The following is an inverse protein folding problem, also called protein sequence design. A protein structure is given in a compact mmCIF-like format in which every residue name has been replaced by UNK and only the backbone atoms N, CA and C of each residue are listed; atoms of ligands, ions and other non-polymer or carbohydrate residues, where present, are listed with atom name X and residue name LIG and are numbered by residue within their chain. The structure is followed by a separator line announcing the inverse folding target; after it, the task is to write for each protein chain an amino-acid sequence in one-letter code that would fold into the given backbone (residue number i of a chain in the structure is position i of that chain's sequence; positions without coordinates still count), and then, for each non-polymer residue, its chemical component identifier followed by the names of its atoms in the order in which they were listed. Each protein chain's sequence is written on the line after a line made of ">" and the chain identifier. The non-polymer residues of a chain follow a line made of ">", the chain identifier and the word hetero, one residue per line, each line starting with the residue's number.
data_IF_389809068628
#
_entry.id   IF_389809068628
#
_cell.length_a   1.000
_cell.length_b   1.000
_cell.length_c   1.000
_cell.angle_alpha   90.00
_cell.angle_beta   90.00
_cell.angle_gamma   90.00
#
_symmetry.space_group_name_H-M   'P 1'
#
loop_
_entity.id
_entity.type
_entity.pdbx_description
1 polymer ?
#
# COMPACT_ATOMS: atom_id res chain seq x y z
N UNK A 1 -21.45 15.61 -18.45
CA UNK A 1 -20.17 14.64 -17.89
C UNK A 1 -18.72 15.95 -18.07
N UNK A 2 -18.91 16.07 -16.64
CA UNK A 2 -17.66 16.97 -16.37
C UNK A 2 -16.42 15.90 -16.65
N UNK A 3 -15.52 16.26 -17.69
CA UNK A 3 -14.24 15.21 -17.85
C UNK A 3 -13.17 15.99 -17.19
N UNK A 4 -12.88 15.85 -15.74
CA UNK A 4 -11.04 16.07 -14.95
C UNK A 4 -10.37 16.69 -15.93
N UNK A 5 -10.17 17.65 -16.74
CA UNK A 5 -9.08 17.99 -17.34
C UNK A 5 -7.76 18.54 -16.96
N UNK A 6 -6.85 17.61 -17.07
CA UNK A 6 -5.36 17.81 -16.86
C UNK A 6 -4.99 18.94 -16.94
N UNK A 7 -4.92 19.77 -15.82
CA UNK A 7 -3.72 20.66 -15.47
C UNK A 7 -2.36 19.83 -15.49
N UNK A 8 -1.35 20.12 -16.24
CA UNK A 8 0.05 19.93 -16.75
C UNK A 8 0.43 20.16 -15.96
N UNK A 9 1.43 18.91 -14.67
CA UNK A 9 2.26 19.30 -13.67
C UNK A 9 3.06 19.05 -14.08
N UNK A 10 4.41 19.29 -14.44
CA UNK A 10 5.38 18.91 -15.02
C UNK A 10 6.14 17.81 -13.85
N UNK A 11 5.67 17.54 -12.84
CA UNK A 11 5.97 16.29 -12.05
C UNK A 11 5.43 15.00 -12.13
N UNK A 12 6.48 14.15 -12.04
CA UNK A 12 6.14 12.76 -12.37
C UNK A 12 5.48 11.80 -11.22
N UNK A 13 3.83 11.41 -11.73
CA UNK A 13 3.15 10.68 -10.85
C UNK A 13 3.73 9.60 -10.51
N UNK A 14 3.61 9.22 -9.34
CA UNK A 14 4.24 8.02 -8.95
C UNK A 14 2.93 6.76 -8.06
N UNK A 15 1.93 7.58 -7.47
CA UNK A 15 1.57 6.84 -6.77
C UNK A 15 -0.35 7.78 -6.41
N UNK A 16 -1.21 6.45 -6.72
CA UNK A 16 -2.52 7.33 -6.55
C UNK A 16 -3.35 6.49 -5.31
N UNK A 17 -4.07 7.03 -4.51
CA UNK A 17 -5.28 6.81 -3.99
C UNK A 17 -6.39 7.35 -3.59
N UNK A 18 -7.65 6.72 -3.79
CA UNK A 18 -9.13 7.43 -3.45
C UNK A 18 -9.27 7.22 -2.29
N UNK A 19 -10.07 8.17 -1.58
CA UNK A 19 -10.94 8.08 -0.08
C UNK A 19 -12.11 7.24 -0.41
N UNK A 20 -12.41 6.35 0.34
CA UNK A 20 -13.46 5.17 -0.03
C UNK A 20 -14.75 6.08 0.27
N UNK A 21 -15.56 7.19 0.91
CA UNK A 21 -16.48 7.70 1.09
C UNK A 21 -16.48 8.51 0.71
N UNK A 22 -15.38 9.68 1.40
CA UNK A 22 -15.41 11.73 0.50
C UNK A 22 -14.60 11.56 -1.07
N UNK A 23 -14.95 12.13 -1.82
CA UNK A 23 -14.94 12.77 -2.65
C UNK A 23 -13.31 12.89 -2.71
N UNK A 24 -12.23 12.50 -2.50
CA UNK A 24 -11.06 12.84 -2.60
C UNK A 24 -9.96 11.73 -2.96
N UNK A 25 -8.99 12.24 -3.93
CA UNK A 25 -8.07 11.57 -4.06
C UNK A 25 -6.52 12.31 -4.28
N UNK A 26 -6.06 11.06 -3.60
CA UNK A 26 -4.75 11.52 -2.83
C UNK A 26 -2.97 10.78 -3.92
N UNK A 27 -2.19 11.84 -3.69
CA UNK A 27 -1.12 11.49 -5.22
C UNK A 27 -0.15 11.50 -4.72
N UNK A 28 0.57 11.25 -4.91
CA UNK A 28 2.61 10.87 -4.79
C UNK A 28 3.01 11.10 -6.05
N UNK A 29 3.80 12.07 -5.95
CA UNK A 29 4.95 12.45 -6.76
C UNK A 29 6.39 12.06 -6.89
N UNK A 30 7.48 12.01 -7.98
CA UNK A 30 8.46 12.12 -8.05
C UNK A 30 9.48 12.96 -7.20
N UNK A 31 9.16 14.07 -7.20
CA UNK A 31 9.44 15.06 -7.11
C UNK A 31 9.53 15.65 -5.11
N UNK A 32 8.95 14.05 -4.42
CA UNK A 32 9.20 14.27 -3.08
C UNK A 32 7.31 14.95 -2.42
N UNK A 33 6.89 15.34 -3.20
CA UNK A 33 5.69 16.15 -2.94
C UNK A 33 4.04 14.84 -2.81
N UNK A 34 3.48 14.81 -1.81
CA UNK A 34 1.78 14.56 -1.94
C UNK A 34 1.14 15.54 -2.12
N UNK A 35 -0.13 15.60 -2.70
CA UNK A 35 -0.96 16.44 -3.16
C UNK A 35 -2.50 15.68 -2.79
N UNK A 36 -3.17 16.09 -1.77
CA UNK A 36 -4.80 15.88 -1.67
C UNK A 36 -5.47 16.99 -2.32
N UNK A 37 -6.47 16.48 -3.25
CA UNK A 37 -7.46 16.51 -4.56
C UNK A 37 -9.21 15.98 -3.83
N UNK A 38 -9.74 17.35 -4.16
CA UNK A 38 -11.09 16.84 -4.43
C UNK A 38 -11.52 16.69 -6.10
N UNK A 39 -12.75 16.99 -6.03
CA UNK A 39 -12.90 15.91 -7.55
C UNK A 39 -12.80 17.31 -8.63
N UNK A 40 -12.86 18.88 -8.19
CA UNK A 40 -12.61 19.75 -9.16
C UNK A 40 -11.27 20.23 -8.91
N UNK A 41 -10.49 20.37 -7.52
CA UNK A 41 -9.27 20.97 -8.02
C UNK A 41 -8.29 20.69 -6.39
N UNK A 42 -7.09 20.98 -6.53
CA UNK A 42 -6.21 20.86 -5.80
C UNK A 42 -6.41 21.69 -3.93
N UNK A 43 -6.60 20.64 -3.05
CA UNK A 43 -7.04 21.43 -1.57
C UNK A 43 -6.04 21.14 -0.89
N UNK A 44 -4.72 20.40 -1.17
CA UNK A 44 -3.10 20.47 -0.47
C UNK A 44 -2.25 20.24 -1.11
N UNK A 45 -1.06 20.74 -1.22
CA UNK A 45 0.28 20.43 -1.29
C UNK A 45 1.02 20.27 -0.33
N UNK A 46 2.31 18.86 -0.22
CA UNK A 46 2.96 19.07 0.73
C UNK A 46 4.34 18.33 0.83
N UNK A 47 5.23 18.86 1.18
CA UNK A 47 6.94 18.22 0.48
C UNK A 47 6.99 17.12 2.16
N UNK A 48 7.25 15.85 1.26
CA UNK A 48 7.32 15.12 2.38
C UNK A 48 8.90 14.86 2.54
N UNK A 49 9.21 14.77 1.35
CA UNK A 49 11.16 14.30 1.53
C UNK A 49 11.70 14.74 0.21
N UNK A 50 12.70 14.70 0.02
CA UNK A 50 13.42 15.15 -1.07
C UNK A 50 13.62 13.28 -1.99
N UNK A 51 13.15 12.26 -1.62
CA UNK A 51 12.93 11.63 -2.39
C UNK A 51 11.24 11.47 -2.79
N UNK A 52 11.26 10.68 -3.60
CA UNK A 52 10.14 10.05 -4.61
C UNK A 52 9.22 9.61 -3.52
N UNK A 53 7.79 10.20 -3.72
CA UNK A 53 6.77 9.68 -2.55
C UNK A 53 6.36 8.24 -3.29
N UNK A 54 6.42 7.14 -3.22
CA UNK A 54 6.43 5.53 -4.18
C UNK A 54 4.89 5.12 -3.53
N UNK A 55 4.70 5.40 -2.26
CA UNK A 55 2.86 4.86 -1.98
C UNK A 55 2.70 5.90 -1.24
N UNK A 56 1.02 6.17 -2.02
CA UNK A 56 0.10 7.13 -0.84
C UNK A 56 -0.73 6.01 -0.39
N UNK A 57 -1.91 5.90 0.62
CA UNK A 57 -3.19 5.10 1.02
C UNK A 57 -3.53 6.24 2.18
N UNK A 58 -5.02 6.42 1.86
CA UNK A 58 -5.77 6.48 2.95
C UNK A 58 -5.59 5.57 4.36
N UNK A 59 -5.80 5.95 5.54
CA UNK A 59 -6.76 4.98 6.51
C UNK A 59 -7.73 6.23 6.83
N UNK A 60 -8.69 5.47 6.48
CA UNK A 60 -10.14 6.64 6.35
C UNK A 60 -10.54 6.38 7.73
N UNK A 61 -10.59 5.48 8.34
CA UNK A 61 -11.13 5.48 10.02
C UNK A 61 -10.44 6.10 11.34
N UNK A 62 -9.11 6.57 10.87
CA UNK A 62 -7.96 7.49 12.21
C UNK A 62 -8.24 8.78 11.20
N UNK A 63 -8.46 9.11 10.01
CA UNK A 63 -8.71 10.38 9.48
C UNK A 63 -6.95 10.77 8.82
N UNK A 64 -6.15 9.55 8.69
CA UNK A 64 -4.91 9.49 8.29
C UNK A 64 -4.14 9.78 6.74
N UNK A 65 -3.27 9.79 6.37
CA UNK A 65 -2.71 9.63 5.39
C UNK A 65 -1.49 9.16 5.22
N UNK A 66 -1.18 7.87 4.29
CA UNK A 66 0.14 7.49 4.52
C UNK A 66 0.54 7.50 3.21
N UNK A 67 1.95 8.04 3.79
CA UNK A 67 2.86 8.27 2.15
C UNK A 67 4.51 7.69 2.67
N UNK A 68 4.85 6.45 1.74
CA UNK A 68 6.37 6.01 2.26
C UNK A 68 7.09 6.72 0.96
N UNK A 69 7.79 7.04 1.31
CA UNK A 69 9.06 7.27 0.85
C UNK A 69 10.54 6.28 0.88
N UNK A 70 11.67 6.46 0.28
CA UNK A 70 13.08 5.35 0.13
C UNK A 70 12.81 4.52 1.22
N UNK A 71 12.99 4.92 2.88
CA UNK A 71 13.16 3.85 3.50
C UNK A 71 11.94 4.50 4.78
N UNK A 72 11.03 5.30 4.58
CA UNK A 72 10.22 5.60 5.87
C UNK A 72 9.04 5.87 5.49
N UNK A 73 7.99 5.27 6.17
CA UNK A 73 6.38 5.91 5.78
C UNK A 73 6.32 7.08 6.88
N UNK A 74 5.37 7.99 6.39
CA UNK A 74 4.90 9.04 6.88
C UNK A 74 3.76 9.08 7.42
N UNK A 75 3.09 9.44 8.43
CA UNK A 75 1.88 9.56 8.92
C UNK A 75 1.65 11.03 9.19
N UNK A 76 0.55 11.58 8.11
CA UNK A 76 -0.41 12.42 8.62
C UNK A 76 -1.36 12.75 8.82
N UNK A 77 -2.13 13.55 9.19
CA UNK A 77 -3.16 13.63 9.84
C UNK A 77 -4.13 14.28 8.36
N UNK A 78 -5.29 13.89 7.78
CA UNK A 78 -5.65 14.51 6.76
C UNK A 78 -6.57 15.95 6.99
N UNK A 79 -7.22 16.25 7.99
CA UNK A 79 -7.61 17.74 8.07
C UNK A 79 -6.49 18.67 8.36
N UNK A 80 -5.46 19.10 8.99
CA UNK A 80 -4.16 19.92 8.88
C UNK A 80 -3.26 19.18 7.76
N UNK A 81 -3.33 18.14 7.12
CA UNK A 81 -1.55 18.01 6.71
C UNK A 81 -1.04 17.92 7.69
N UNK A 82 -1.10 17.71 8.93
CA UNK A 82 -0.08 17.81 9.63
C UNK A 82 0.80 16.53 9.64
N UNK A 83 2.55 16.40 9.77
CA UNK A 83 2.83 14.84 9.98
C UNK A 83 2.45 14.61 11.77
N UNK A 84 2.21 13.14 11.68
CA UNK A 84 1.81 12.54 13.24
C UNK A 84 3.12 12.09 13.69
N UNK A 85 3.72 11.39 12.82
CA UNK A 85 4.59 10.28 12.72
C UNK A 85 5.62 9.83 11.73
N UNK A 86 6.48 9.76 11.77
CA UNK A 86 7.84 9.02 11.11
C UNK A 86 8.48 7.86 11.10
N UNK A 87 8.14 6.50 10.28
CA UNK A 87 8.65 5.54 10.85
C UNK A 87 9.60 4.31 10.09
N UNK A 88 10.82 4.49 10.28
CA UNK A 88 12.34 3.76 9.72
C UNK A 88 11.44 2.18 9.12
N UNK A 89 11.99 2.00 8.04
CA UNK A 89 11.95 0.28 7.59
C UNK A 89 10.18 0.03 7.80
N UNK A 90 9.50 0.06 6.77
CA UNK A 90 8.08 -0.68 7.44
C UNK A 90 8.32 -1.69 5.86
N UNK A 91 9.44 -2.75 6.27
CA UNK A 91 9.73 -3.87 5.74
C UNK A 91 10.55 -4.84 6.58
N UNK A 92 10.79 -6.20 5.98
CA UNK A 92 11.30 -6.73 6.35
C UNK A 92 12.78 -6.52 6.17
N UNK A 93 13.89 -6.91 7.26
CA UNK A 93 15.14 -6.28 7.77
C UNK A 93 16.17 -6.73 6.61
N UNK A 94 17.00 -6.02 5.93
CA UNK A 94 18.01 -6.42 5.10
C UNK A 94 17.69 -6.48 3.54
N UNK A 95 16.45 -6.07 3.14
CA UNK A 95 16.10 -5.49 1.80
C UNK A 95 16.91 -3.95 1.66
N UNK A 96 16.98 -3.41 0.80
CA UNK A 96 17.69 -1.81 0.82
C UNK A 96 17.34 -1.09 -0.43
N UNK A 97 16.51 -1.32 -1.23
CA UNK A 97 16.06 -0.30 -2.12
C UNK A 97 14.66 -0.35 -2.72
N UNK A 98 13.64 -1.17 -2.55
CA UNK A 98 12.84 -1.24 -3.27
C UNK A 98 11.80 -0.35 -2.27
N UNK A 99 10.55 -0.02 -3.23
CA UNK A 99 9.46 0.21 -2.24
C UNK A 99 8.84 -0.61 -1.76
N UNK A 100 7.97 -0.67 -1.01
CA UNK A 100 7.19 -2.10 -0.67
C UNK A 100 5.98 -2.10 -1.82
N UNK A 101 5.05 -2.94 -1.50
CA UNK A 101 3.14 -2.92 -1.76
C UNK A 101 2.30 -2.62 -0.41
N UNK A 102 1.54 -1.55 -0.28
CA UNK A 102 0.74 -1.42 0.89
C UNK A 102 -0.39 -1.78 0.59
N UNK A 103 -1.25 -2.44 1.76
CA UNK A 103 -3.08 -2.37 1.35
C UNK A 103 -3.44 -2.59 3.35
N UNK A 104 -3.78 -1.75 3.00
CA UNK A 104 -4.76 -0.83 4.11
C UNK A 104 -5.74 -2.20 4.45
N UNK A 105 -5.84 -2.64 5.41
CA UNK A 105 -7.15 -3.68 6.11
C UNK A 105 -8.24 -2.46 6.31
N UNK A 106 -9.26 -2.72 5.50
CA UNK A 106 -10.75 -1.80 5.66
C UNK A 106 -11.22 -1.03 7.42
N UNK A 107 -11.51 -2.75 8.09
CA UNK A 107 -11.97 -2.38 8.96
C UNK A 107 -10.68 -2.35 10.53
N UNK A 108 -9.99 -3.42 10.49
CA UNK A 108 -8.84 -4.09 11.63
C UNK A 108 -7.65 -2.74 11.13
N UNK A 109 -7.39 -2.47 12.22
CA UNK A 109 -6.04 -1.85 12.33
C UNK A 109 -4.84 -2.02 12.04
N UNK A 110 -4.79 -3.05 10.89
CA UNK A 110 -3.51 -3.79 10.33
C UNK A 110 -3.53 -2.82 8.76
N UNK A 111 -1.84 -3.09 8.54
CA UNK A 111 -1.48 -2.64 7.29
C UNK A 111 -0.80 -3.25 6.63
N UNK A 112 -1.23 -4.73 5.85
CA UNK A 112 0.04 -5.70 4.84
C UNK A 112 1.02 -4.68 3.92
N UNK A 113 2.21 -4.76 4.38
CA UNK A 113 3.31 -3.95 3.61
C UNK A 113 4.22 -5.53 3.05
N UNK A 114 4.12 -5.26 1.40
CA UNK A 114 5.07 -6.28 0.96
C UNK A 114 6.19 -5.90 0.04
N UNK A 115 7.02 -6.88 0.71
CA UNK A 115 8.64 -6.70 -0.28
C UNK A 115 9.10 -7.96 -0.61
N UNK A 116 8.93 -8.17 -2.19
CA UNK A 116 9.01 -9.24 -3.10
C UNK A 116 8.03 -10.61 -2.64
N UNK A 117 8.58 -11.09 -1.69
CA UNK A 117 8.02 -12.68 -1.24
C UNK A 117 7.71 -12.81 0.25
N UNK A 118 7.93 -11.92 0.71
CA UNK A 118 7.60 -11.42 2.24
C UNK A 118 6.55 -10.43 2.05
N UNK A 119 5.33 -10.59 3.13
CA UNK A 119 4.71 -9.62 3.74
C UNK A 119 4.96 -9.19 5.55
N UNK A 120 5.03 -8.17 5.75
CA UNK A 120 4.86 -7.61 7.30
C UNK A 120 3.43 -7.62 7.48
N UNK A 121 2.86 -8.18 8.28
CA UNK A 121 1.73 -7.38 8.88
C UNK A 121 1.66 -6.04 10.25
N UNK A 122 1.69 -4.87 9.85
CA UNK A 122 2.12 -3.97 10.87
C UNK A 122 0.59 -3.21 11.65
N UNK A 123 0.51 -3.28 12.95
CA UNK A 123 -0.91 -3.05 13.75
C UNK A 123 -0.62 -1.92 13.84
N UNK A 124 -1.55 -0.69 13.62
CA UNK A 124 -1.48 0.98 13.80
C UNK A 124 -1.92 1.48 14.93
N UNK A 125 -2.26 0.22 15.77
CA UNK A 125 -3.16 0.76 17.22
C UNK A 125 -2.24 0.39 18.45
N UNK A 126 -0.90 -0.51 18.16
CA UNK A 126 0.14 -0.83 18.26
C UNK A 126 1.36 -0.15 17.85
N UNK A 127 1.79 1.29 17.59
CA UNK A 127 2.11 1.57 17.47
C UNK A 127 3.37 1.50 15.92
N UNK A 128 2.17 0.87 14.85
CA UNK A 128 2.82 0.12 13.68
C UNK A 128 3.75 -1.00 14.06
N UNK A 129 3.54 -1.93 15.30
CA UNK A 129 4.08 -2.76 15.67
C UNK A 129 3.92 -4.02 14.58
N UNK A 130 5.12 -4.75 14.29
CA UNK A 130 5.23 -5.71 13.24
C UNK A 130 4.63 -7.07 13.98
N UNK A 131 3.05 -7.51 13.76
CA UNK A 131 3.01 -8.69 14.49
C UNK A 131 2.91 -9.88 13.81
N UNK A 132 3.04 -10.15 12.34
CA UNK A 132 3.02 -11.21 11.45
C UNK A 132 4.03 -11.31 10.74
N UNK A 133 4.82 -12.24 10.02
CA UNK A 133 5.73 -12.66 9.32
C UNK A 133 5.02 -13.47 8.04
N UNK A 134 4.79 -12.90 6.68
CA UNK A 134 3.94 -13.89 6.17
C UNK A 134 5.36 -14.41 4.77
N UNK A 135 5.44 -15.87 4.46
CA UNK A 135 6.20 -15.55 3.68
C UNK A 135 5.21 -16.54 2.32
N UNK A 136 5.19 -15.71 1.19
CA UNK A 136 4.15 -16.24 -0.01
C UNK A 136 5.27 -17.26 -0.78
N UNK A 137 4.75 -18.44 -1.23
CA UNK A 137 5.67 -18.78 -2.21
C UNK A 137 5.57 -17.97 -3.66
N UNK A 138 6.56 -18.10 -4.67
CA UNK A 138 6.70 -17.98 -5.36
C UNK A 138 7.21 -19.75 -6.13
N UNK A 139 6.15 -19.92 -7.12
CA UNK A 139 6.50 -21.40 -7.70
C UNK A 139 7.43 -21.38 -8.62
N UNK A 140 8.12 -20.34 -8.65
CA UNK A 140 9.13 -20.33 -9.94
C UNK A 140 10.27 -20.61 -8.97
N UNK A 141 10.38 -22.19 -8.83
CA UNK A 141 11.34 -22.72 -9.38
C UNK A 141 11.67 -24.23 -10.24
N UNK A 142 11.18 -22.83 -11.74
CA UNK A 142 12.15 -23.01 -12.80
C UNK A 142 13.37 -21.63 -13.43
N UNK A 143 14.27 -22.74 -13.28
CA UNK A 143 15.34 -21.58 -14.17
C UNK A 143 16.15 -20.23 -13.80
N UNK A 144 16.44 -20.03 -12.27
CA UNK A 144 17.33 -19.39 -11.89
C UNK A 144 17.24 -17.76 -12.08
N UNK A 145 15.92 -17.00 -11.73
CA UNK A 145 16.46 -15.64 -11.53
C UNK A 145 15.42 -15.05 -10.62
N UNK A 146 15.72 -14.34 -9.55
CA UNK A 146 14.75 -13.69 -8.51
C UNK A 146 13.84 -12.43 -9.37
N UNK A 147 13.68 -12.32 -10.72
CA UNK A 147 13.31 -10.98 -11.53
C UNK A 147 12.51 -9.98 -10.29
N UNK A 148 12.71 -8.88 -10.46
CA UNK A 148 11.60 -8.06 -9.60
C UNK A 148 10.31 -8.16 -9.99
N UNK A 149 9.54 -9.64 -9.38
CA UNK A 149 7.87 -9.08 -9.64
C UNK A 149 7.29 -8.20 -9.32
N UNK A 150 6.83 -7.56 -10.32
CA UNK A 150 6.02 -6.60 -10.17
C UNK A 150 4.76 -6.86 -9.49
N UNK A 151 4.26 -7.17 -8.30
CA UNK A 151 2.94 -7.60 -8.19
C UNK A 151 2.05 -6.91 -7.38
N UNK A 152 0.49 -7.08 -7.07
CA UNK A 152 -0.04 -6.25 -6.40
C UNK A 152 -0.85 -7.25 -5.59
N UNK A 153 -1.00 -6.06 -4.43
CA UNK A 153 -1.73 -6.97 -3.10
C UNK A 153 -3.16 -6.10 -2.72
N UNK A 154 -4.45 -6.77 -2.76
CA UNK A 154 -5.46 -5.93 -2.47
C UNK A 154 -6.30 -6.65 -1.52
N UNK A 155 -7.06 -6.18 -0.14
CA UNK A 155 -8.11 -6.92 -0.01
C UNK A 155 -8.98 -7.07 -0.53
N UNK A 156 -10.07 -8.34 -0.33
CA UNK A 156 -10.95 -8.09 -0.59
C UNK A 156 -12.67 -7.53 -0.26
N UNK A 157 -12.91 -6.24 -0.76
CA UNK A 157 -13.98 -5.64 -0.51
C UNK A 157 -15.11 -5.92 -0.25
N UNK A 158 -15.54 -7.01 -0.38
CA UNK A 158 -16.61 -7.71 0.37
C UNK A 158 -16.34 -9.11 1.42
N UNK A 159 -15.31 -9.00 1.66
CA UNK A 159 -14.52 -10.50 2.60
C UNK A 159 -13.23 -10.11 3.01
N UNK A 160 -13.28 -8.98 4.10
CA UNK A 160 -12.29 -8.54 5.02
C UNK A 160 -10.93 -9.15 5.24
N UNK A 161 -11.43 -10.55 5.33
CA UNK A 161 -10.67 -11.47 6.12
C UNK A 161 -9.97 -12.60 4.95
N UNK A 162 -10.04 -11.87 4.01
CA UNK A 162 -8.89 -12.17 2.58
C UNK A 162 -8.71 -11.37 1.81
N UNK A 163 -7.48 -11.35 1.57
CA UNK A 163 -6.64 -10.64 0.47
C UNK A 163 -5.87 -11.65 -0.62
N UNK A 164 -5.35 -11.07 -1.69
CA UNK A 164 -5.00 -11.29 -2.83
C UNK A 164 -3.46 -11.15 -3.18
N UNK A 165 -2.39 -11.77 -3.40
CA UNK A 165 -1.50 -11.43 -3.98
C UNK A 165 -1.18 -11.88 -5.83
N UNK A 166 -1.36 -10.58 -6.56
CA UNK A 166 -1.30 -10.89 -7.87
C UNK A 166 0.35 -11.01 -8.80
N UNK A 167 1.03 -11.86 -9.11
CA UNK A 167 1.98 -12.31 -9.72
C UNK A 167 1.96 -11.37 -11.26
N UNK A 168 3.35 -11.02 -11.66
CA UNK A 168 3.56 -10.53 -13.20
C UNK A 168 3.22 -11.17 -13.91
N UNK A 169 3.34 -13.06 -13.56
CA UNK A 169 3.13 -14.18 -14.23
C UNK A 169 1.82 -14.95 -14.51
N UNK A 170 1.00 -14.26 -13.81
CA UNK A 170 -0.69 -14.33 -14.02
C UNK A 170 -0.73 -15.50 -12.76
N UNK A 171 0.24 -15.79 -11.90
CA UNK A 171 -0.18 -16.58 -10.53
C UNK A 171 -0.59 -15.34 -9.47
N UNK A 172 -1.72 -16.17 -9.03
CA UNK A 172 -3.01 -14.68 -7.67
C UNK A 172 -2.80 -16.09 -6.81
N UNK A 173 -2.72 -15.46 -6.02
CA UNK A 173 -2.49 -16.10 -4.13
C UNK A 173 -3.94 -15.72 -3.69
N UNK A 174 -4.91 -16.63 -3.02
CA UNK A 174 -5.45 -16.31 -2.05
C UNK A 174 -5.22 -16.61 -0.71
N UNK A 175 -5.81 -15.89 0.43
CA UNK A 175 -5.04 -15.81 1.70
C UNK A 175 -6.44 -15.63 2.46
N UNK A 176 -6.02 -16.03 3.86
CA UNK A 176 -7.43 -15.97 4.45
C UNK A 176 -7.36 -15.66 6.23
N UNK A 177 -7.34 -15.06 6.50
CA UNK A 177 -7.37 -14.94 8.17
C UNK A 177 -7.95 -15.56 9.06
N UNK A 178 -7.83 -16.56 9.84
CA UNK A 178 -7.96 -17.32 11.04
C UNK A 178 -9.07 -16.33 12.07
N UNK A 179 -10.24 -17.03 12.86
CA UNK A 179 -10.68 -16.22 13.80
C UNK A 179 -9.62 -15.69 15.17
N UNK A 180 -8.41 -16.11 15.25
CA UNK A 180 -7.10 -15.76 15.93
C UNK A 180 -6.25 -15.30 14.88
N UNK A 181 -6.81 -14.51 13.55
CA UNK A 181 -5.94 -13.25 13.27
C UNK A 181 -5.19 -13.62 12.52
N UNK A 182 -4.44 -14.90 12.19
CA UNK A 182 -3.51 -15.66 11.75
C UNK A 182 -3.73 -16.02 10.01
N UNK A 183 -2.61 -15.22 9.16
CA UNK A 183 -3.46 -15.29 7.77
C UNK A 183 -3.12 -16.63 7.11
N UNK A 184 -3.52 -17.63 6.67
CA UNK A 184 -2.98 -18.68 6.34
C UNK A 184 -3.35 -19.00 4.39
N UNK A 185 -2.58 -19.52 4.18
CA UNK A 185 -2.44 -19.83 2.36
C UNK A 185 -3.71 -20.63 1.84
N UNK A 186 -5.23 -19.50 1.58
CA UNK A 186 -5.84 -20.54 1.06
C UNK A 186 -5.98 -21.23 -0.38
N UNK A 187 -5.85 -22.22 -0.44
CA UNK A 187 -5.45 -23.50 -1.53
C UNK A 187 -6.96 -23.30 -1.72
N UNK A 188 -7.87 -22.43 -2.88
CA UNK A 188 -8.68 -22.64 -3.72
C UNK A 188 -8.26 -21.38 -4.88
N UNK A 189 -7.46 -22.13 -5.99
CA UNK A 189 -7.44 -21.51 -7.06
C UNK A 189 -6.79 -22.64 -8.49
N UNK A 190 -7.53 -24.10 -8.08
CA UNK A 190 -6.98 -24.85 -9.09
C UNK A 190 -8.15 -24.64 -10.22
N UNK A 191 -7.98 -23.91 -11.18
CA UNK A 191 -8.66 -24.21 -12.99
C UNK A 191 -10.07 -23.45 -12.61
N UNK A 192 -10.01 -22.69 -13.56
CA UNK A 192 -10.93 -22.35 -15.03
C UNK A 192 -10.53 -22.44 -16.03
N UNK A 193 -10.78 -23.02 -16.99
CA UNK A 193 -9.57 -23.41 -18.03
C UNK A 193 -9.63 -21.66 -18.97
#
# INVERSE_FOLDING_TARGET
>A
EHNISVKYNPDDLRSIDAHQTEPWILTGHRSGYARLWNHEYLMDSFKVSGDEVSIVKFIARKKWIVVVTAYYLHVYDYACVTKIEKIQRVGPTGYSTDSPILAVHPTLPSVLSMFYTNIVVLDIDLGWKRTQKISIHDDVKRGGKKEHVKTALSFNPGDHNRFVVGFKRGEVQTWRSTLFGQWLYGLHCQGIQ
#
